data_IF_656590611201
#
_entry.id   IF_656590611201
#
_cell.length_a   1.000
_cell.length_b   1.000
_cell.length_c   1.000
_cell.angle_alpha   90.00
_cell.angle_beta   90.00
_cell.angle_gamma   90.00
#
_symmetry.space_group_name_H-M   'P 1'
#
loop_
_entity.id
_entity.type
_entity.pdbx_description
1 polymer ?
#
# COMPACT_ATOMS: atom_id res chain seq x y z
N UNK A 1 7.52 24.27 18.74
CA UNK A 1 6.36 23.79 18.07
C UNK A 1 6.56 22.77 16.58
N UNK A 2 7.06 23.26 16.08
CA UNK A 2 8.20 22.87 14.67
C UNK A 2 8.14 21.55 14.49
N UNK A 3 9.51 20.86 15.35
CA UNK A 3 9.63 19.68 15.53
C UNK A 3 8.31 18.48 15.92
N UNK A 4 7.66 19.17 16.79
CA UNK A 4 6.25 18.34 17.19
C UNK A 4 5.31 18.26 15.92
N UNK A 5 5.53 18.82 15.21
CA UNK A 5 4.26 18.73 14.35
C UNK A 5 4.75 17.98 13.17
N UNK A 6 6.28 17.42 13.15
CA UNK A 6 7.13 16.76 12.03
C UNK A 6 6.95 15.06 12.39
N UNK A 7 7.59 15.40 13.70
CA UNK A 7 7.40 14.00 14.78
C UNK A 7 5.97 13.18 14.35
N UNK A 8 4.87 14.00 14.70
CA UNK A 8 3.89 13.64 14.63
C UNK A 8 3.16 13.23 13.16
N UNK A 9 3.58 14.14 12.04
CA UNK A 9 3.48 13.77 10.37
C UNK A 9 4.19 12.71 10.26
N UNK A 10 5.47 12.32 10.78
CA UNK A 10 5.87 10.55 10.22
C UNK A 10 5.53 9.37 11.25
N UNK A 11 5.01 10.08 12.76
CA UNK A 11 4.83 8.77 12.91
C UNK A 11 3.61 7.71 12.38
N UNK A 12 2.57 8.62 11.77
CA UNK A 12 1.29 9.23 11.36
C UNK A 12 1.28 7.95 9.61
N UNK A 13 2.65 8.10 9.15
CA UNK A 13 2.54 8.16 8.45
C UNK A 13 3.62 6.23 8.50
N UNK A 14 4.13 6.43 9.52
CA UNK A 14 4.70 4.85 9.88
C UNK A 14 3.73 3.81 9.77
N UNK A 15 2.55 4.38 10.55
CA UNK A 15 1.65 3.89 11.25
C UNK A 15 0.71 3.47 9.61
N UNK A 16 0.64 4.03 9.02
CA UNK A 16 -0.41 4.03 8.07
C UNK A 16 0.47 3.06 7.13
N UNK A 17 1.69 2.94 6.50
CA UNK A 17 2.34 2.13 5.93
C UNK A 17 1.84 0.98 6.48
N UNK A 18 2.27 0.48 7.77
CA UNK A 18 2.13 -0.67 8.49
C UNK A 18 0.85 -1.32 8.65
N UNK A 19 -0.20 -0.57 8.20
CA UNK A 19 -1.16 -0.91 8.10
C UNK A 19 -1.48 -1.62 6.70
N UNK A 20 -1.05 -0.76 5.62
CA UNK A 20 -0.75 -0.74 4.24
C UNK A 20 -0.40 -2.39 4.13
N UNK A 21 0.89 -2.73 4.55
CA UNK A 21 1.85 -3.87 4.67
C UNK A 21 0.53 -5.09 4.89
N UNK A 22 0.11 -4.91 6.37
CA UNK A 22 -0.91 -5.79 6.59
C UNK A 22 -1.57 -5.99 5.32
N UNK A 23 -2.16 -5.12 4.73
CA UNK A 23 -3.45 -5.15 4.14
C UNK A 23 -3.29 -6.31 2.97
N UNK A 24 -1.58 -5.51 2.24
CA UNK A 24 -0.90 -6.30 0.83
C UNK A 24 -0.44 -7.75 1.53
N UNK A 25 0.04 -7.98 2.61
CA UNK A 25 0.30 -9.83 3.18
C UNK A 25 -0.88 -10.48 3.22
N UNK A 26 -2.08 -9.31 3.45
CA UNK A 26 -3.37 -11.04 3.55
C UNK A 26 -3.84 -11.08 2.51
N UNK A 27 -3.89 -10.25 1.26
CA UNK A 27 -4.35 -10.40 -0.14
C UNK A 27 -3.00 -11.72 -0.49
N UNK A 28 -2.05 -11.20 -0.58
CA UNK A 28 -0.18 -11.44 -1.14
C UNK A 28 -1.15 -11.85 -2.46
N UNK A 29 -0.97 -10.82 -3.32
CA UNK A 29 -1.10 -11.08 -4.67
C UNK A 29 -0.46 -11.71 -5.51
N UNK A 30 1.06 -11.73 -5.23
CA UNK A 30 2.24 -12.55 -6.20
C UNK A 30 2.13 -14.07 -5.62
N UNK A 31 1.90 -14.72 -4.22
CA UNK A 31 2.09 -15.72 -3.41
C UNK A 31 3.47 -16.13 -2.93
N UNK A 32 4.34 -15.45 -3.72
CA UNK A 32 6.25 -15.25 -3.20
C UNK A 32 6.25 -14.29 -2.55
N UNK A 33 5.98 -13.33 -2.41
CA UNK A 33 5.81 -11.93 -1.66
C UNK A 33 6.21 -12.32 -0.24
N UNK A 34 6.59 -11.76 0.50
CA UNK A 34 6.59 -11.37 2.06
C UNK A 34 5.99 -10.22 2.35
N UNK A 35 6.49 -9.95 3.77
CA UNK A 35 5.64 -8.62 4.42
C UNK A 35 6.69 -7.59 4.22
N UNK A 36 8.05 -7.92 4.41
CA UNK A 36 8.88 -7.25 3.95
C UNK A 36 9.36 -6.59 2.07
N UNK A 37 8.71 -7.30 1.30
CA UNK A 37 8.89 -6.86 -0.18
C UNK A 37 7.91 -6.00 -0.38
N UNK A 38 7.24 -5.71 0.59
CA UNK A 38 6.01 -4.51 0.37
C UNK A 38 6.16 -3.30 0.69
N UNK A 39 7.27 -3.13 1.49
CA UNK A 39 7.57 -1.94 2.63
C UNK A 39 7.41 -0.84 1.83
N UNK A 40 8.50 -0.64 0.14
CA UNK A 40 8.45 0.59 -0.23
C UNK A 40 7.14 0.30 -0.97
N UNK A 41 6.34 -0.51 -1.35
CA UNK A 41 4.97 0.15 -1.96
C UNK A 41 4.08 0.54 -0.92
N UNK A 42 4.07 0.26 0.17
CA UNK A 42 3.32 0.57 1.29
C UNK A 42 3.37 2.21 1.57
N UNK A 43 4.76 2.30 1.68
CA UNK A 43 5.61 3.66 1.78
C UNK A 43 4.91 4.51 0.58
N UNK A 44 5.11 4.68 -0.10
CA UNK A 44 4.67 5.29 -1.35
C UNK A 44 3.03 5.43 -0.62
N UNK A 45 2.06 4.40 -0.81
CA UNK A 45 0.98 4.65 -0.72
C UNK A 45 0.65 5.44 0.28
N UNK A 46 1.48 5.36 1.57
CA UNK A 46 1.28 5.67 2.84
C UNK A 46 1.93 7.96 2.53
N UNK A 47 1.76 8.15 1.79
CA UNK A 47 2.22 9.20 1.31
C UNK A 47 1.01 9.85 0.59
N UNK A 48 0.51 9.08 -0.16
CA UNK A 48 -1.01 9.47 -1.16
C UNK A 48 -2.26 9.30 -0.03
N UNK A 49 -2.61 10.89 -0.74
CA UNK A 49 -3.96 10.93 -0.18
C UNK A 49 -4.77 10.69 -1.39
N UNK A 50 -5.17 10.79 -2.36
CA UNK A 50 -6.07 10.71 -3.60
C UNK A 50 -6.27 9.36 -3.96
N UNK A 51 -7.36 8.34 -3.57
CA UNK A 51 -7.60 7.24 -3.56
C UNK A 51 -7.85 7.04 -5.41
N UNK A 52 -8.03 7.37 -6.25
CA UNK A 52 -8.24 7.32 -7.55
C UNK A 52 -6.61 7.13 -8.13
N UNK A 53 -5.74 7.82 -7.40
CA UNK A 53 -4.12 7.67 -7.64
C UNK A 53 -3.62 6.57 -7.21
N UNK A 54 -3.83 6.04 -5.46
CA UNK A 54 -3.42 5.02 -5.70
C UNK A 54 -3.82 3.67 -6.22
N UNK A 55 -4.98 3.69 -6.61
CA UNK A 55 -5.59 2.36 -7.53
C UNK A 55 -4.64 2.39 -8.60
N UNK A 56 -4.79 3.59 -9.22
CA UNK A 56 -3.97 3.93 -10.27
C UNK A 56 -2.44 2.95 -10.51
N UNK A 57 -1.76 3.54 -9.39
CA UNK A 57 -0.42 3.17 -8.90
C UNK A 57 -0.45 1.71 -8.82
N UNK A 58 -1.45 1.04 -8.09
CA UNK A 58 -1.19 0.11 -7.46
C UNK A 58 -1.32 -0.90 -8.66
N UNK A 59 -2.64 -0.84 -9.71
CA UNK A 59 -3.00 -1.46 -10.55
C UNK A 59 -2.36 -1.56 -11.72
N UNK A 60 -1.09 -0.60 -12.10
CA UNK A 60 0.02 -0.36 -12.86
C UNK A 60 1.15 -1.05 -11.76
N UNK A 61 1.47 -1.42 -10.81
CA UNK A 61 2.57 -2.16 -10.08
C UNK A 61 2.26 -3.77 -10.35
N UNK A 62 1.07 -3.75 -10.08
CA UNK A 62 0.07 -5.46 -10.04
C UNK A 62 -0.32 -5.60 -11.69
N UNK A 63 0.26 -4.98 -12.36
CA UNK A 63 -0.08 -5.68 -13.71
C UNK A 63 0.55 -6.87 -14.21
N UNK A 64 -0.71 -7.33 -15.37
CA UNK A 64 -0.41 -8.42 -16.41
C UNK A 64 1.12 -8.00 -17.03
N UNK A 65 1.54 -6.97 -17.09
CA UNK A 65 3.10 -6.85 -17.90
C UNK A 65 3.99 -7.09 -16.71
N UNK A 66 4.00 -7.01 -15.58
CA UNK A 66 4.82 -6.58 -14.47
C UNK A 66 5.09 -7.90 -13.74
N UNK A 67 4.23 -8.98 -14.09
CA UNK A 67 4.07 -10.48 -13.38
C UNK A 67 2.74 -11.31 -13.30
N UNK A 68 2.50 -12.56 -13.12
CA UNK A 68 0.75 -13.14 -13.20
C UNK A 68 0.96 -13.29 -12.00
N UNK A 69 0.09 -11.84 -11.70
CA UNK A 69 -0.64 -11.79 -10.13
C UNK A 69 -1.74 -12.44 -9.96
N UNK A 70 -2.24 -12.78 -8.59
CA UNK A 70 -3.96 -12.86 -9.16
C UNK A 70 -4.48 -11.66 -9.05
N UNK A 71 -5.45 -11.38 -9.92
CA UNK A 71 -5.85 -10.08 -9.88
C UNK A 71 -7.37 -9.99 -9.02
N UNK A 72 -7.99 -10.87 -8.93
CA UNK A 72 -8.97 -10.54 -7.63
C UNK A 72 -8.26 -10.47 -6.52
N UNK A 73 -7.18 -10.80 -5.78
CA UNK A 73 -6.80 -10.77 -4.91
C UNK A 73 -6.20 -9.01 -4.53
N UNK A 74 -5.36 -8.77 -6.49
CA UNK A 74 -5.20 -7.02 -6.03
C UNK A 74 -6.38 -6.11 -6.64
N UNK A 75 -7.43 -6.55 -6.82
CA UNK A 75 -8.55 -5.92 -6.70
C UNK A 75 -9.24 -5.56 -5.16
N UNK A 76 -9.33 -6.92 -4.60
CA UNK A 76 -9.46 -6.97 -3.25
C UNK A 76 -8.68 -5.94 -2.18
N UNK A 77 -7.61 -5.95 -2.42
CA UNK A 77 -6.40 -5.19 -1.70
C UNK A 77 -6.79 -3.85 -1.73
N UNK A 78 -6.62 -3.63 -3.21
CA UNK A 78 -6.82 -2.10 -3.65
C UNK A 78 -8.06 -1.45 -3.08
N UNK A 79 -9.38 -2.26 -2.93
CA UNK A 79 -9.97 -1.79 -2.07
C UNK A 79 -10.14 -1.47 -0.82
N UNK A 80 -9.75 -2.26 0.27
CA UNK A 80 -9.31 -2.17 1.43
C UNK A 80 -8.20 -1.31 1.93
N UNK A 81 -7.23 -1.04 1.10
CA UNK A 81 -6.37 -0.19 1.57
C UNK A 81 -7.04 1.59 0.93
N UNK A 82 -8.33 1.55 0.13
CA UNK A 82 -9.25 2.94 -0.19
C UNK A 82 -9.91 3.17 1.04
N UNK A 83 -9.83 2.08 1.73
CA UNK A 83 -11.43 2.15 2.53
C UNK A 83 -10.08 2.34 4.30
N UNK A 84 -8.95 2.39 4.32
CA UNK A 84 -7.91 2.51 5.22
C UNK A 84 -7.16 3.62 5.61
N UNK A 85 -7.33 4.38 3.81
CA UNK A 85 -7.21 6.04 3.67
C UNK A 85 -7.95 7.04 3.88
#
# INVERSE_FOLDING_TARGET
>A
MVLLLIVNKYWKVNDMKNEIQKIMDKYNPWHEDDFESYEDIAKDVSLMTDKTFIEHYLLEVYSEENGHFDQENVHAMIEEIKNAI
#
